data_IF_648708709308
#
_entry.id   IF_648708709308
#
_cell.length_a   1.000
_cell.length_b   1.000
_cell.length_c   1.000
_cell.angle_alpha   90.00
_cell.angle_beta   90.00
_cell.angle_gamma   90.00
#
_symmetry.space_group_name_H-M   'P 1'
#
loop_
_entity.id
_entity.type
_entity.pdbx_description
1 polymer ?
#
# COMPACT_ATOMS: atom_id res chain seq x y z
N UNK A 1 -0.18 -28.98 14.26
CA UNK A 1 -0.40 -27.63 14.86
C UNK A 1 -1.59 -26.53 14.71
N UNK A 2 -1.78 -25.52 13.90
CA UNK A 2 -2.94 -24.35 14.10
C UNK A 2 -4.28 -25.49 14.48
N UNK A 3 -4.53 -26.22 13.40
CA UNK A 3 -6.14 -26.59 13.57
C UNK A 3 -6.23 -27.70 14.61
N UNK A 4 -5.04 -28.28 15.25
CA UNK A 4 -4.95 -28.43 16.77
C UNK A 4 -5.40 -27.49 17.92
N UNK A 5 -4.47 -26.65 18.02
CA UNK A 5 -4.46 -25.37 18.82
C UNK A 5 -5.32 -24.52 18.95
N UNK A 6 -6.22 -24.58 17.36
CA UNK A 6 -6.98 -23.23 17.58
C UNK A 6 -8.54 -23.88 17.18
N UNK A 7 -9.09 -24.63 17.54
CA UNK A 7 -10.53 -25.48 16.92
C UNK A 7 -11.64 -24.25 16.13
N UNK A 8 -11.65 -23.36 16.66
CA UNK A 8 -12.14 -22.14 15.88
C UNK A 8 -11.73 -21.29 14.59
N UNK A 9 -10.29 -22.02 14.46
CA UNK A 9 -9.27 -20.63 13.35
C UNK A 9 -9.93 -21.84 11.86
N UNK A 10 -10.53 -21.24 10.91
CA UNK A 10 -10.57 -22.16 10.02
C UNK A 10 -9.26 -21.66 8.85
N UNK A 11 -8.24 -22.89 8.75
CA UNK A 11 -7.63 -22.83 8.23
C UNK A 11 -7.37 -23.27 6.25
N UNK A 12 -6.98 -22.33 5.48
CA UNK A 12 -7.08 -22.60 3.99
C UNK A 12 -5.80 -22.72 3.21
N UNK A 13 -5.72 -24.09 2.78
CA UNK A 13 -4.57 -23.94 1.94
C UNK A 13 -4.35 -24.54 0.67
N UNK A 14 -3.49 -23.25 -0.06
CA UNK A 14 -3.15 -23.27 -1.38
C UNK A 14 -2.40 -24.06 -1.63
N UNK A 15 -3.03 -24.75 -3.30
CA UNK A 15 -2.25 -25.34 -3.87
C UNK A 15 -0.85 -24.91 -4.29
N UNK A 16 -0.77 -23.80 -4.60
CA UNK A 16 0.25 -22.67 -5.16
C UNK A 16 0.20 -21.23 -4.66
N UNK A 17 1.50 -20.78 -4.55
CA UNK A 17 1.88 -19.61 -3.98
C UNK A 17 0.88 -18.59 -5.23
N UNK A 18 0.19 -17.64 -4.77
CA UNK A 18 -0.53 -16.80 -4.90
C UNK A 18 -0.59 -15.39 -4.75
N UNK A 19 0.65 -14.92 -3.86
CA UNK A 19 1.03 -13.98 -3.98
C UNK A 19 0.38 -13.32 -2.66
N UNK A 20 0.61 -11.77 -1.96
CA UNK A 20 -0.40 -11.20 -1.07
C UNK A 20 -1.30 -10.91 -1.57
N UNK A 21 -1.42 -10.54 -2.86
CA UNK A 21 -3.41 -10.40 -3.08
C UNK A 21 -4.18 -11.54 -3.72
N UNK A 22 -3.56 -12.40 -3.94
CA UNK A 22 -4.16 -13.66 -4.07
C UNK A 22 -4.45 -14.42 -2.74
N UNK A 23 -3.35 -14.82 -2.18
CA UNK A 23 -3.89 -15.30 -0.59
C UNK A 23 -4.98 -14.42 0.32
N UNK A 24 -4.94 -13.29 0.27
CA UNK A 24 -5.73 -12.42 1.20
C UNK A 24 -6.98 -12.13 0.23
N UNK A 25 -6.81 -12.41 -0.89
CA UNK A 25 -8.53 -12.67 -1.48
C UNK A 25 -9.39 -13.42 -1.56
N UNK A 26 -8.42 -14.64 -0.61
CA UNK A 26 -9.42 -16.02 -0.79
C UNK A 26 -9.69 -15.95 0.64
N UNK A 27 -8.76 -15.56 1.91
CA UNK A 27 -9.75 -15.54 2.90
C UNK A 27 -11.13 -14.48 3.25
N UNK A 28 -10.87 -13.18 2.62
CA UNK A 28 -12.11 -12.02 1.88
C UNK A 28 -13.12 -12.94 1.53
N UNK A 29 -13.27 -13.46 0.56
CA UNK A 29 -14.19 -14.19 0.13
C UNK A 29 -14.98 -14.96 0.88
N UNK A 30 -14.19 -15.64 2.33
CA UNK A 30 -14.68 -16.80 2.53
C UNK A 30 -15.14 -16.26 4.01
N UNK A 31 -14.71 -14.95 4.51
CA UNK A 31 -15.34 -14.35 5.42
C UNK A 31 -16.67 -13.76 5.60
N UNK A 32 -17.18 -13.73 6.94
CA UNK A 32 -18.38 -13.39 7.04
C UNK A 32 -19.26 -12.22 7.89
N UNK A 33 -17.88 -12.07 8.18
CA UNK A 33 -17.91 -10.38 8.93
C UNK A 33 -18.23 -9.37 8.10
N UNK A 34 -18.84 -8.09 8.97
CA UNK A 34 -19.56 -6.68 8.40
C UNK A 34 -18.13 -6.37 8.23
N UNK A 35 -16.98 -6.45 9.02
CA UNK A 35 -15.62 -5.82 8.90
C UNK A 35 -14.66 -7.02 9.02
N UNK A 36 -13.89 -6.80 7.87
CA UNK A 36 -12.63 -7.50 7.22
C UNK A 36 -11.45 -6.96 7.65
N UNK A 37 -10.69 -7.75 9.05
CA UNK A 37 -9.49 -7.56 9.37
C UNK A 37 -8.65 -8.27 8.71
N UNK A 38 -7.63 -7.85 7.32
CA UNK A 38 -6.44 -8.44 6.55
C UNK A 38 -5.66 -8.10 7.75
N UNK A 39 -4.65 -8.73 8.41
CA UNK A 39 -3.50 -8.79 9.38
C UNK A 39 -2.58 -9.80 8.41
N UNK A 40 -1.36 -9.35 8.97
CA UNK A 40 0.07 -10.38 8.56
C UNK A 40 0.34 -11.19 9.83
N UNK A 41 0.84 -12.39 9.32
CA UNK A 41 1.49 -13.41 9.90
C UNK A 41 2.65 -13.22 10.73
N UNK A 42 3.32 -11.95 10.72
CA UNK A 42 4.29 -11.46 11.67
C UNK A 42 4.01 -10.02 12.45
N UNK A 43 2.59 -10.23 13.28
CA UNK A 43 2.22 -9.29 13.22
C UNK A 43 1.52 -10.07 15.25
N UNK A 44 1.79 -8.81 15.83
CA UNK A 44 0.71 -8.97 17.48
C UNK A 44 0.13 -7.96 17.54
N UNK A 45 -0.94 -8.02 18.20
CA UNK A 45 -2.06 -7.36 18.56
C UNK A 45 -2.23 -6.67 19.75
N UNK A 46 -2.55 -5.38 20.19
CA UNK A 46 -2.61 -4.94 21.41
C UNK A 46 -3.80 -5.42 21.90
N UNK A 47 -4.21 -5.43 23.20
CA UNK A 47 -5.92 -5.37 24.17
C UNK A 47 -6.86 -4.35 23.02
N UNK A 48 -7.99 -4.96 22.93
CA UNK A 48 -8.94 -3.97 22.74
C UNK A 48 -8.52 -3.31 20.92
N UNK A 49 -7.48 -3.53 20.35
CA UNK A 49 -7.24 -2.99 19.15
C UNK A 49 -7.94 -2.67 18.17
N UNK A 50 -9.05 -4.13 18.51
CA UNK A 50 -10.29 -3.98 17.09
C UNK A 50 -11.28 -2.78 17.22
N UNK A 51 -11.72 -2.17 19.15
CA UNK A 51 -13.13 -1.12 19.31
C UNK A 51 -12.52 -0.12 18.33
N UNK A 52 -11.48 0.84 18.52
CA UNK A 52 -10.95 2.00 17.86
C UNK A 52 -11.57 2.30 16.25
N UNK A 53 -10.91 1.08 15.83
CA UNK A 53 -11.27 1.05 14.14
C UNK A 53 -12.54 0.54 13.65
N UNK A 54 -13.30 0.04 14.52
CA UNK A 54 -14.58 -0.02 14.14
C UNK A 54 -15.65 1.05 15.07
N UNK A 55 -15.31 1.38 15.66
CA UNK A 55 -15.78 3.04 15.98
C UNK A 55 -15.71 3.82 15.18
N UNK A 56 -14.71 4.20 14.54
CA UNK A 56 -14.04 5.04 13.21
C UNK A 56 -15.11 5.04 12.51
N UNK A 57 -15.21 3.65 11.73
CA UNK A 57 -15.97 3.23 11.00
C UNK A 57 -17.72 2.87 11.14
N UNK A 58 -18.20 3.40 12.31
CA UNK A 58 -19.52 2.97 12.26
C UNK A 58 -19.69 4.85 12.85
N UNK A 59 -19.05 5.47 12.97
CA UNK A 59 -19.15 7.38 13.10
C UNK A 59 -19.27 7.60 11.89
N UNK A 60 -18.52 7.04 10.81
CA UNK A 60 -18.84 8.43 9.46
C UNK A 60 -18.45 6.75 8.51
N UNK A 61 -20.02 6.22 7.64
CA UNK A 61 -19.94 5.12 6.60
C UNK A 61 -18.61 5.40 5.53
N UNK A 62 -18.54 6.93 5.32
CA UNK A 62 -17.25 7.01 4.20
C UNK A 62 -15.96 6.20 4.59
N UNK A 63 -16.02 6.23 6.42
CA UNK A 63 -14.45 5.65 6.44
C UNK A 63 -14.72 4.06 6.24
N UNK A 64 -14.08 3.45 5.04
CA UNK A 64 -14.26 2.52 4.66
C UNK A 64 -12.96 1.43 4.84
N UNK A 65 -11.50 2.46 5.23
CA UNK A 65 -10.36 1.62 5.43
C UNK A 65 -9.94 2.01 6.46
N UNK A 66 -9.09 1.40 7.85
CA UNK A 66 -8.91 2.42 8.96
C UNK A 66 -7.22 1.47 9.11
N UNK A 67 -6.27 1.94 8.99
CA UNK A 67 -5.19 1.45 9.60
C UNK A 67 -4.72 1.64 11.13
N UNK A 68 -4.54 0.74 12.01
CA UNK A 68 -4.10 1.28 13.18
C UNK A 68 -2.81 1.87 13.65
N UNK A 69 -2.10 2.09 14.50
CA UNK A 69 -0.89 2.12 14.84
C UNK A 69 0.02 0.97 14.50
N UNK A 70 0.91 1.00 13.43
CA UNK A 70 1.72 0.51 13.48
C UNK A 70 3.43 0.62 14.20
N UNK A 71 3.58 -0.35 15.14
CA UNK A 71 5.04 -0.18 15.65
C UNK A 71 5.95 -1.56 15.80
N UNK A 72 7.00 -1.31 16.18
CA UNK A 72 7.99 -1.82 15.90
C UNK A 72 7.76 -3.13 16.64
N UNK A 73 8.03 -4.32 16.79
CA UNK A 73 7.80 -4.78 17.84
C UNK A 73 8.81 -5.16 18.95
N UNK A 74 9.88 -5.00 18.24
CA UNK A 74 11.13 -4.94 18.84
C UNK A 74 11.65 -3.47 19.17
N UNK A 75 10.79 -2.68 19.16
CA UNK A 75 11.09 -0.73 19.18
C UNK A 75 9.71 -0.31 19.43
N UNK A 76 8.98 -1.00 20.34
CA UNK A 76 7.49 -0.30 20.10
C UNK A 76 7.42 1.20 19.73
N UNK A 77 8.17 1.73 20.75
CA UNK A 77 8.43 3.81 20.26
C UNK A 77 8.58 4.00 19.12
N UNK A 78 8.64 3.05 18.20
CA UNK A 78 9.01 3.41 16.97
C UNK A 78 7.89 3.35 16.19
N UNK A 79 7.50 3.98 15.37
CA UNK A 79 6.56 3.39 14.43
C UNK A 79 7.15 3.34 12.94
N UNK A 80 6.15 1.72 12.64
CA UNK A 80 6.45 1.81 11.22
C UNK A 80 6.12 1.90 10.49
N UNK A 81 4.89 2.83 10.27
CA UNK A 81 4.77 4.26 9.75
C UNK A 81 2.94 4.43 9.67
N UNK A 82 2.39 5.89 9.81
CA UNK A 82 1.19 6.10 9.95
C UNK A 82 0.38 5.56 8.94
N UNK A 83 0.95 5.50 7.50
CA UNK A 83 0.53 5.33 6.15
C UNK A 83 1.43 5.69 5.23
N UNK A 84 0.69 6.39 3.73
CA UNK A 84 1.32 7.01 3.23
C UNK A 84 0.50 7.99 2.41
N UNK A 85 0.77 9.08 1.80
CA UNK A 85 0.09 10.28 0.85
C UNK A 85 0.67 10.13 -0.76
N UNK A 86 0.12 10.06 -1.70
CA UNK A 86 0.47 10.29 -3.30
C UNK A 86 1.47 12.02 -3.20
N UNK A 87 2.61 11.65 -4.55
CA UNK A 87 3.16 12.47 -4.50
C UNK A 87 3.43 12.75 -6.41
N UNK A 88 3.61 13.90 -6.06
CA UNK A 88 3.83 14.32 -7.72
C UNK A 88 5.20 13.50 -8.55
N UNK A 89 5.76 12.89 -7.98
CA UNK A 89 6.74 11.95 -8.41
C UNK A 89 6.23 10.59 -8.97
N UNK A 90 4.94 10.42 -8.32
CA UNK A 90 4.74 8.84 -8.13
C UNK A 90 5.09 7.81 -7.43
N UNK A 91 5.86 8.26 -6.43
CA UNK A 91 6.36 7.40 -5.23
C UNK A 91 5.58 7.85 -4.19
N UNK A 92 5.23 6.93 -3.24
CA UNK A 92 4.35 7.30 -1.54
C UNK A 92 5.65 8.28 -1.10
N UNK A 93 4.65 9.45 -0.09
CA UNK A 93 5.56 9.48 1.17
C UNK A 93 5.07 8.87 2.09
N UNK A 94 5.56 7.94 2.43
CA UNK A 94 5.90 7.04 3.77
C UNK A 94 5.76 7.72 4.74
N UNK A 95 4.32 8.26 5.75
CA UNK A 95 4.08 9.73 6.67
C UNK A 95 4.95 8.76 7.96
N UNK A 96 5.74 9.38 8.93
CA UNK A 96 6.19 8.64 10.58
C UNK A 96 6.88 7.31 9.77
N UNK A 97 7.58 7.60 8.87
CA UNK A 97 8.58 5.95 8.48
C UNK A 97 9.53 6.20 9.51
N UNK A 98 9.65 4.73 10.65
CA UNK A 98 10.52 5.23 11.73
C UNK A 98 10.99 6.24 12.49
N UNK A 99 9.66 6.67 12.49
CA UNK A 99 9.58 8.24 13.53
C UNK A 99 9.37 7.72 15.18
N UNK A 100 9.65 8.45 15.94
CA UNK A 100 9.05 7.72 17.78
C UNK A 100 7.43 8.18 17.27
N UNK A 101 7.02 7.29 17.82
CA UNK A 101 5.04 7.03 17.87
C UNK A 101 4.94 7.81 18.67
N UNK A 102 5.66 8.16 20.00
CA UNK A 102 5.07 9.42 21.21
C UNK A 102 4.78 10.23 20.46
N UNK A 103 5.32 11.21 19.41
CA UNK A 103 5.56 12.82 19.11
C UNK A 103 4.02 12.81 18.76
N UNK A 104 3.14 14.47 19.05
CA UNK A 104 1.90 14.62 18.93
C UNK A 104 1.19 14.37 17.79
N UNK A 105 2.07 14.80 16.72
CA UNK A 105 1.11 14.32 15.24
C UNK A 105 1.45 13.09 14.72
N UNK A 106 2.18 12.09 15.67
CA UNK A 106 1.11 10.57 15.14
C UNK A 106 0.49 10.32 16.18
N UNK A 107 0.12 10.74 17.27
CA UNK A 107 -1.19 10.29 18.12
C UNK A 107 -2.88 11.38 17.54
N UNK A 108 -2.93 11.40 16.52
CA UNK A 108 -4.12 12.09 15.97
C UNK A 108 -4.60 10.82 14.78
N UNK A 109 -5.91 11.01 14.42
CA UNK A 109 -6.47 10.65 13.54
C UNK A 109 -6.34 11.01 11.93
N UNK A 110 -5.61 10.34 10.98
CA UNK A 110 -5.29 11.11 9.89
C UNK A 110 -5.95 10.42 8.36
N UNK A 111 -6.82 11.57 7.64
CA UNK A 111 -7.17 10.74 6.74
C UNK A 111 -5.50 10.66 5.20
N UNK A 112 -5.17 9.27 4.70
CA UNK A 112 -4.05 8.73 4.36
C UNK A 112 -4.51 8.31 2.81
N UNK A 113 -3.44 8.75 1.63
CA UNK A 113 -3.85 7.63 0.79
C UNK A 113 -4.08 6.83 0.62
N UNK A 114 -3.26 5.74 1.47
CA UNK A 114 -3.41 4.23 1.64
C UNK A 114 -2.18 3.86 2.96
N UNK A 115 -3.12 2.70 3.62
CA UNK A 115 -2.80 2.01 4.71
C UNK A 115 -1.28 0.86 4.09
N UNK A 116 -1.36 0.50 5.18
CA UNK A 116 0.13 -0.34 5.15
C UNK A 116 -0.57 -1.78 5.10
N UNK A 117 -0.13 -2.79 3.82
CA UNK A 117 -0.65 -4.25 4.30
C UNK A 117 -0.56 -5.14 5.63
N UNK A 118 0.46 -4.79 6.39
CA UNK A 118 0.57 -5.16 7.38
C UNK A 118 -0.35 -5.91 8.85
N UNK A 119 -1.70 -4.09 8.27
CA UNK A 119 -2.79 -4.35 9.27
C UNK A 119 -3.95 -3.50 8.70
N UNK A 120 -5.00 -4.18 8.20
CA UNK A 120 -5.96 -2.88 7.61
C UNK A 120 -7.57 -3.61 7.81
N UNK A 121 -8.35 -2.88 8.54
CA UNK A 121 -9.82 -3.26 8.38
C UNK A 121 -10.46 -2.31 7.32
N UNK A 122 -11.19 -3.14 6.46
CA UNK A 122 -12.31 -2.87 5.67
C UNK A 122 -13.25 -3.12 6.26
N UNK A 123 -13.96 -2.22 5.78
CA UNK A 123 -15.81 -2.74 5.16
C UNK A 123 -16.44 -3.52 4.22
N UNK A 124 -16.44 -4.32 4.92
CA UNK A 124 -16.72 -5.79 3.60
C UNK A 124 -17.94 -4.74 2.40
N UNK A 125 -19.11 -4.46 2.32
CA UNK A 125 -19.90 -3.41 1.28
C UNK A 125 -19.00 -2.66 0.63
N UNK A 126 -17.88 -1.93 1.30
CA UNK A 126 -17.22 -1.41 0.66
C UNK A 126 -16.21 -1.79 -0.84
N UNK A 127 -15.76 -3.27 -0.27
CA UNK A 127 -14.91 -4.01 -1.00
C UNK A 127 -16.06 -4.73 -1.99
N UNK A 128 -17.11 -4.85 -2.24
CA UNK A 128 -17.88 -5.70 -2.75
C UNK A 128 -18.25 -4.61 -3.70
N UNK A 129 -17.99 -3.51 -3.64
CA UNK A 129 -18.28 -2.54 -4.62
C UNK A 129 -17.34 -2.35 -5.46
N UNK A 130 -15.91 -1.85 -4.45
CA UNK A 130 -14.88 -1.46 -5.50
C UNK A 130 -13.81 -2.83 -5.77
N UNK A 131 -14.43 -3.76 -5.98
CA UNK A 131 -13.67 -5.28 -5.77
C UNK A 131 -12.27 -5.49 -5.06
N UNK A 132 -11.58 -6.68 -4.58
CA UNK A 132 -10.71 -7.13 -4.18
C UNK A 132 -9.50 -6.29 -4.10
N UNK A 133 -8.32 -6.96 -3.67
CA UNK A 133 -6.84 -6.77 -4.31
C UNK A 133 -6.62 -6.93 -5.95
N UNK A 134 -5.92 -6.19 -6.50
CA UNK A 134 -5.32 -6.88 -7.73
C UNK A 134 -4.41 -7.95 -7.82
N UNK A 135 -4.95 -9.12 -7.97
CA UNK A 135 -3.90 -10.51 -8.11
C UNK A 135 -3.32 -10.72 -9.63
N UNK A 136 -3.07 -9.74 -10.66
CA UNK A 136 -1.74 -9.51 -10.78
C UNK A 136 -1.02 -9.17 -10.64
N UNK A 137 -0.95 -7.93 -9.39
CA UNK A 137 0.05 -7.67 -8.51
C UNK A 137 0.51 -8.40 -8.05
N UNK A 138 0.21 -9.80 -7.44
CA UNK A 138 1.08 -10.84 -6.51
C UNK A 138 1.48 -9.75 -5.34
N UNK A 139 2.28 -9.35 -5.60
CA UNK A 139 2.52 -8.12 -3.68
C UNK A 139 3.56 -7.22 -4.21
N UNK A 140 3.77 -5.96 -3.39
CA UNK A 140 3.97 -4.72 -3.69
C UNK A 140 2.59 -3.96 -4.28
N UNK A 141 2.18 -2.62 -3.51
CA UNK A 141 1.63 -2.01 -4.31
C UNK A 141 0.05 -2.45 -4.76
N UNK A 142 -0.57 -3.49 -4.19
CA UNK A 142 -1.88 -4.11 -4.28
C UNK A 142 -2.81 -3.40 -3.20
N UNK A 143 -2.38 -2.98 -1.90
CA UNK A 143 -3.02 -2.47 -1.12
C UNK A 143 -3.30 -0.97 -1.16
N UNK A 144 -2.39 -0.53 -2.21
CA UNK A 144 -2.06 1.42 -2.51
C UNK A 144 -3.04 1.34 -3.70
N UNK A 145 -3.24 0.75 -4.52
CA UNK A 145 -4.45 0.21 -6.11
C UNK A 145 -5.79 0.31 -5.39
N UNK A 146 -5.50 -0.54 -4.27
CA UNK A 146 -7.20 -1.14 -3.79
C UNK A 146 -7.39 0.21 -2.73
N UNK A 147 -6.67 0.89 -2.27
CA UNK A 147 -6.85 1.77 -1.47
C UNK A 147 -7.30 3.26 -2.20
N UNK A 148 -6.40 3.22 -3.20
CA UNK A 148 -6.77 4.21 -4.56
C UNK A 148 -8.32 3.98 -5.20
N UNK A 149 -8.59 2.43 -5.38
CA UNK A 149 -10.08 2.33 -6.35
C UNK A 149 -11.02 2.77 -4.63
N UNK A 150 -10.68 2.96 -3.46
CA UNK A 150 -11.61 2.81 -2.62
C UNK A 150 -12.30 4.38 -2.26
N UNK A 151 -10.72 5.31 -2.41
CA UNK A 151 -10.72 7.04 -2.90
C UNK A 151 -11.62 7.71 -3.70
N UNK A 152 -11.23 6.66 -4.86
CA UNK A 152 -12.14 7.22 -6.31
C UNK A 152 -13.57 7.34 -6.30
N UNK A 153 -14.00 6.01 -5.36
CA UNK A 153 -15.50 6.01 -5.51
C UNK A 153 -16.19 6.76 -4.03
N UNK A 154 -15.70 7.92 -3.65
CA UNK A 154 -15.60 8.49 -2.59
C UNK A 154 -15.92 8.10 -1.47
N UNK A 155 -14.72 7.08 -0.92
CA UNK A 155 -14.92 6.87 0.66
C UNK A 155 -13.19 7.27 0.85
N UNK A 156 -13.05 6.95 2.00
CA UNK A 156 -12.08 7.75 2.76
C UNK A 156 -11.20 6.24 3.63
N UNK A 157 -9.85 6.56 3.34
CA UNK A 157 -8.70 5.39 3.99
C UNK A 157 -8.44 6.46 5.76
N UNK A 158 -8.12 5.71 6.65
CA UNK A 158 -7.81 6.67 7.71
C UNK A 158 -6.79 6.06 8.49
N UNK A 159 -6.00 6.22 9.22
CA UNK A 159 -4.87 6.00 9.94
C UNK A 159 -5.86 6.51 12.00
N UNK A 160 -5.74 5.26 12.72
CA UNK A 160 -6.21 5.30 14.30
C UNK A 160 -5.81 5.12 14.71
N UNK A 161 -4.53 5.95 15.69
CA UNK A 161 -3.46 5.98 16.76
C UNK A 161 -3.65 5.44 17.70
N UNK A 162 -4.93 5.14 18.06
CA UNK A 162 -5.36 4.26 19.85
C UNK A 162 -5.55 2.83 19.63
N UNK A 163 -5.93 2.30 18.40
CA UNK A 163 -5.48 0.75 17.99
C UNK A 163 -4.01 0.28 17.55
N UNK A 164 -3.52 -0.24 18.19
CA UNK A 164 -2.18 -0.79 18.18
C UNK A 164 -2.06 -1.71 17.98
N UNK A 165 -1.00 -2.44 16.78
CA UNK A 165 -0.32 -3.26 16.44
C UNK A 165 0.92 -3.38 16.07
N UNK A 166 1.99 -4.26 16.86
CA UNK A 166 3.18 -5.39 16.68
C UNK A 166 3.50 -5.68 15.39
N UNK A 167 4.09 -5.27 14.91
CA UNK A 167 5.05 -5.65 13.29
C UNK A 167 6.46 -5.99 13.73
N UNK A 168 6.48 -7.18 13.63
CA UNK A 168 8.09 -7.89 13.61
C UNK A 168 8.68 -7.38 12.51
N UNK A 169 8.37 -7.41 11.51
CA UNK A 169 8.68 -7.39 10.06
C UNK A 169 10.08 -8.71 10.02
N UNK A 170 9.39 -9.78 10.64
CA UNK A 170 10.22 -10.96 10.70
C UNK A 170 10.72 -11.71 9.99
N UNK A 171 12.10 -11.90 9.16
CA UNK A 171 12.64 -11.92 8.23
C UNK A 171 11.99 -11.71 6.89
N UNK A 172 11.66 -10.04 6.15
CA UNK A 172 11.36 -9.55 4.97
C UNK A 172 11.04 -10.56 4.17
N UNK A 173 10.22 -10.40 3.56
CA UNK A 173 9.54 -11.11 2.10
C UNK A 173 10.77 -10.44 0.82
N UNK A 174 11.22 -9.38 1.59
CA UNK A 174 12.08 -8.95 0.76
C UNK A 174 13.69 -9.03 0.80
N UNK A 175 13.82 -9.98 1.71
CA UNK A 175 15.12 -10.81 1.89
C UNK A 175 14.87 -12.14 1.37
N UNK A 176 14.23 -12.77 1.55
CA UNK A 176 13.45 -13.87 0.63
C UNK A 176 13.55 -13.55 -0.69
N UNK A 177 12.65 -13.02 -0.82
CA UNK A 177 12.93 -12.07 -2.30
C UNK A 177 14.01 -12.27 -2.69
N UNK A 178 14.90 -11.96 -4.10
CA UNK A 178 15.73 -11.31 -4.64
C UNK A 178 15.64 -10.24 -5.15
N UNK A 179 16.50 -9.31 -4.83
CA UNK A 179 16.63 -7.67 -5.09
C UNK A 179 15.51 -7.61 -6.65
N UNK A 180 16.11 -8.27 -7.42
CA UNK A 180 15.41 -8.19 -8.90
C UNK A 180 14.20 -8.26 -8.79
N UNK A 181 13.69 -9.30 -8.41
CA UNK A 181 11.98 -9.66 -8.54
C UNK A 181 11.33 -8.48 -7.64
N UNK A 182 11.87 -8.07 -6.42
CA UNK A 182 11.16 -6.48 -5.50
C UNK A 182 11.19 -5.95 -6.39
N UNK A 183 12.23 -5.20 -6.79
CA UNK A 183 12.36 -3.98 -7.68
C UNK A 183 11.22 -4.01 -8.92
N UNK A 184 11.30 -5.71 -9.67
CA UNK A 184 10.58 -5.74 -11.13
C UNK A 184 9.58 -5.14 -10.86
N UNK A 185 8.57 -6.29 -9.18
CA UNK A 185 7.63 -6.28 -9.05
C UNK A 185 6.48 -4.69 -8.81
N UNK A 186 7.80 -4.56 -7.90
CA UNK A 186 7.46 -2.70 -7.48
C UNK A 186 6.92 -1.96 -8.76
N UNK A 187 8.14 -1.56 -9.58
CA UNK A 187 8.24 -0.83 -11.06
C UNK A 187 7.10 -1.22 -11.64
N UNK A 188 6.58 -2.39 -11.88
CA UNK A 188 5.72 -2.75 -13.05
C UNK A 188 4.19 -2.59 -12.53
N UNK A 189 4.02 -2.77 -10.78
CA UNK A 189 2.96 -2.69 -10.43
C UNK A 189 2.44 -1.00 -9.99
N UNK A 190 3.45 -0.54 -9.75
CA UNK A 190 3.53 0.90 -9.78
C UNK A 190 2.71 1.73 -10.81
N UNK A 191 3.58 1.73 -11.99
CA UNK A 191 2.72 1.90 -13.27
C UNK A 191 1.60 1.34 -14.04
N UNK A 192 1.30 0.04 -13.32
CA UNK A 192 -0.50 -0.42 -13.91
C UNK A 192 -1.39 -0.02 -13.00
N UNK A 193 -1.39 0.30 -11.60
CA UNK A 193 -2.36 0.97 -10.77
C UNK A 193 -1.78 2.21 -11.49
N UNK A 194 -1.16 2.94 -11.43
CA UNK A 194 -1.25 4.64 -11.98
C UNK A 194 -2.24 4.80 -13.28
N UNK A 195 -1.79 3.95 -14.49
CA UNK A 195 -2.39 3.41 -15.67
C UNK A 195 -4.05 3.22 -15.18
N UNK A 196 -4.22 2.19 -14.49
CA UNK A 196 -5.81 1.96 -14.02
C UNK A 196 -6.68 2.83 -13.47
N UNK A 197 -6.42 3.80 -12.49
CA UNK A 197 -6.28 4.65 -11.46
C UNK A 197 -6.69 6.19 -12.05
N UNK A 198 -5.68 6.75 -12.38
CA UNK A 198 -5.55 8.16 -12.41
C UNK A 198 -6.14 8.53 -13.50
N UNK A 199 -7.31 10.00 -13.89
CA UNK A 199 -7.18 10.11 -14.71
C UNK A 199 -5.86 10.60 -15.82
N UNK A 200 -6.40 10.42 -17.56
CA UNK A 200 -5.63 10.55 -18.22
C UNK A 200 -4.21 11.64 -17.98
N UNK A 201 -4.52 13.26 -18.16
CA UNK A 201 -3.86 13.68 -17.94
C UNK A 201 -2.62 13.90 -16.50
N UNK A 202 -2.81 13.25 -15.41
CA UNK A 202 -2.28 12.72 -14.02
C UNK A 202 -1.53 11.86 -14.28
N UNK A 203 -2.23 11.00 -15.23
CA UNK A 203 -1.03 9.67 -15.51
C UNK A 203 -0.08 10.09 -16.38
N UNK A 204 -0.43 10.60 -17.37
CA UNK A 204 1.05 11.25 -18.28
C UNK A 204 1.72 11.79 -17.52
N UNK A 205 1.39 13.41 -16.54
CA UNK A 205 2.26 13.61 -15.97
C UNK A 205 3.52 12.92 -14.30
N UNK A 206 2.84 11.81 -14.19
CA UNK A 206 3.44 10.39 -13.37
C UNK A 206 4.22 9.87 -14.11
N UNK A 207 3.64 9.35 -14.96
CA UNK A 207 4.39 8.61 -16.20
C UNK A 207 5.56 9.30 -16.50
N UNK A 208 5.74 10.41 -17.12
CA UNK A 208 7.33 11.21 -17.25
C UNK A 208 7.81 11.04 -16.01
N UNK A 209 7.09 11.40 -14.97
CA UNK A 209 8.36 11.66 -13.93
C UNK A 209 9.03 9.96 -13.74
N UNK A 210 7.98 9.28 -13.33
CA UNK A 210 8.78 7.81 -13.52
C UNK A 210 9.96 7.52 -14.75
N UNK A 211 9.20 7.86 -15.50
CA UNK A 211 10.09 7.57 -16.96
C UNK A 211 11.67 7.94 -16.21
N UNK A 212 11.70 9.21 -16.26
CA UNK A 212 12.98 10.28 -15.61
C UNK A 212 13.57 9.82 -14.35
N UNK A 213 12.94 9.11 -13.28
CA UNK A 213 13.54 8.30 -12.38
C UNK A 213 13.54 6.76 -12.83
N UNK A 214 12.97 6.18 -13.27
CA UNK A 214 13.32 4.92 -13.72
C UNK A 214 14.76 5.16 -15.04
N UNK A 215 15.03 6.05 -15.69
CA UNK A 215 15.58 5.94 -16.56
C UNK A 215 17.40 5.97 -16.01
N UNK A 216 17.29 7.41 -14.53
CA UNK A 216 18.30 7.40 -13.92
C UNK A 216 18.53 6.37 -13.37
N UNK A 217 17.42 5.32 -12.69
CA UNK A 217 18.18 4.31 -12.19
C UNK A 217 18.65 2.99 -13.06
N UNK A 218 18.26 3.06 -14.44
CA UNK A 218 18.69 2.16 -14.87
C UNK A 218 20.28 2.80 -15.20
N UNK A 219 20.41 3.96 -15.44
CA UNK A 219 22.02 4.30 -16.39
C UNK A 219 22.59 3.97 -14.74
N UNK A 220 22.23 4.38 -13.60
CA UNK A 220 22.66 4.27 -12.12
C UNK A 220 23.43 3.00 -12.18
N UNK A 221 22.75 1.63 -12.39
CA UNK A 221 23.14 0.67 -12.06
C UNK A 221 23.73 -0.07 -13.41
N UNK A 222 23.45 0.45 -14.38
CA UNK A 222 24.02 -0.33 -15.51
C UNK A 222 25.88 0.14 -15.46
N UNK A 223 26.13 1.78 -15.18
CA UNK A 223 27.84 2.00 -14.89
C UNK A 223 28.11 1.60 -13.71
N UNK A 224 27.43 1.16 -13.15
CA UNK A 224 28.03 -0.24 -11.77
C UNK A 224 28.01 -1.60 -12.09
N UNK A 225 27.64 -2.16 -13.57
CA UNK A 225 27.88 -3.52 -13.94
C UNK A 225 26.59 -4.53 -13.35
N UNK A 226 25.88 -3.76 -12.57
CA UNK A 226 24.41 -4.48 -12.40
C UNK A 226 23.14 -4.69 -12.99
N UNK A 227 23.88 -5.54 -14.22
CA UNK A 227 22.88 -5.63 -15.15
C UNK A 227 21.23 -6.37 -14.41
N UNK A 228 21.44 -7.21 -13.52
CA UNK A 228 20.43 -7.76 -12.93
C UNK A 228 19.75 -7.00 -12.49
N UNK A 229 20.30 -5.75 -11.60
CA UNK A 229 19.16 -4.50 -11.54
C UNK A 229 18.59 -3.91 -12.09
N UNK A 230 19.65 -3.15 -13.30
CA UNK A 230 18.92 -2.27 -14.49
C UNK A 230 17.99 -3.06 -15.13
N UNK A 231 18.25 -4.19 -15.58
CA UNK A 231 17.12 -4.81 -16.59
C UNK A 231 15.76 -5.37 -16.06
N UNK A 232 15.57 -4.54 -14.68
CA UNK A 232 14.22 -4.62 -13.68
C UNK A 232 13.75 -3.44 -14.45
N UNK A 233 13.94 -2.17 -14.90
CA UNK A 233 13.51 -1.12 -15.61
C UNK A 233 12.66 -1.86 -16.85
N UNK A 234 13.41 -2.21 -17.68
CA UNK A 234 12.98 -2.98 -19.02
C UNK A 234 11.62 -3.60 -19.05
N UNK A 235 12.47 -4.71 -18.40
CA UNK A 235 11.25 -5.93 -18.00
C UNK A 235 10.34 -5.27 -16.90
N UNK A 236 9.84 -4.01 -16.86
CA UNK A 236 9.05 -4.01 -15.83
C UNK A 236 8.00 -2.77 -17.25
N UNK A 237 8.18 -2.41 -17.63
CA UNK A 237 7.60 -1.60 -19.67
C UNK A 237 6.95 -2.60 -20.21
N UNK A 238 8.13 -3.86 -20.89
CA UNK A 238 7.74 -5.23 -21.42
C UNK A 238 6.38 -5.64 -20.77
N UNK A 239 6.45 -5.57 -19.33
CA UNK A 239 4.93 -6.29 -18.79
C UNK A 239 4.35 -5.91 -18.46
N UNK A 240 3.90 -4.37 -18.67
CA UNK A 240 2.86 -3.05 -19.06
C UNK A 240 2.54 -3.38 -19.87
N UNK A 241 3.16 -3.37 -21.22
CA UNK A 241 3.40 -3.58 -22.96
C UNK A 241 2.17 -4.83 -23.08
N UNK A 242 2.50 -5.69 -22.54
CA UNK A 242 2.03 -7.25 -22.56
C UNK A 242 0.46 -6.83 -22.19
N UNK A 243 0.68 -6.56 -20.62
CA UNK A 243 -0.85 -6.37 -19.87
C UNK A 243 -1.43 -5.43 -20.28
N UNK A 244 -1.27 -4.54 -21.32
CA UNK A 244 -1.79 -2.93 -21.51
C UNK A 244 -3.56 -3.46 -21.90
N UNK A 245 -3.74 -4.66 -22.67
CA UNK A 245 -5.49 -4.40 -22.76
C UNK A 245 -5.81 -4.96 -21.72
N UNK A 246 -5.49 -6.12 -20.60
CA UNK A 246 -6.09 -6.12 -19.67
C UNK A 246 -6.15 -5.09 -18.66
N UNK A 247 -5.27 -4.30 -18.74
CA UNK A 247 -5.53 -3.63 -17.70
C UNK A 247 -6.02 -2.25 -18.36
N UNK A 248 -6.28 -2.14 -19.55
CA UNK A 248 -7.40 -0.70 -20.35
C UNK A 248 -8.37 -1.59 -20.06
N UNK A 249 -8.79 -2.75 -19.93
CA UNK A 249 -10.18 -3.62 -19.48
C UNK A 249 -10.62 -2.86 -18.10
N UNK A 250 -9.56 -3.40 -16.97
CA UNK A 250 -9.70 -2.89 -15.30
C UNK A 250 -10.12 -1.45 -15.88
N UNK A 251 -9.06 -0.32 -16.34
CA UNK A 251 -9.40 0.70 -16.31
C UNK A 251 -10.83 1.18 -16.81
N UNK A 252 -11.28 0.80 -17.92
CA UNK A 252 -12.58 1.14 -18.03
C UNK A 252 -13.70 0.83 -17.21
N UNK A 253 -13.66 0.00 -16.55
CA UNK A 253 -13.86 -1.09 -15.69
C UNK A 253 -14.30 0.32 -14.26
N UNK A 254 -13.31 0.82 -13.63
CA UNK A 254 -12.57 1.42 -12.58
C UNK A 254 -13.08 3.22 -13.07
N UNK A 255 -12.60 3.65 -14.26
CA UNK A 255 -13.49 5.02 -14.46
C UNK A 255 -14.45 5.14 -15.29
N UNK A 256 -15.26 4.08 -15.00
CA UNK A 256 -16.64 4.44 -16.04
C UNK A 256 -17.87 3.70 -14.65
N UNK A 257 -17.56 3.13 -13.76
CA UNK A 257 -18.47 1.94 -12.64
C UNK A 257 -17.73 2.64 -11.47
N UNK A 258 -16.68 2.71 -11.30
CA UNK A 258 -15.99 2.78 -9.56
C UNK A 258 -16.12 4.04 -9.42
N UNK A 259 -15.41 5.27 -10.56
CA UNK A 259 -14.54 6.64 -10.13
C UNK A 259 -16.18 7.31 -9.79
N UNK A 260 -16.44 8.01 -8.98
CA UNK A 260 -17.05 9.50 -8.75
C UNK A 260 -16.25 10.66 -8.25
N UNK A 261 -15.02 10.73 -8.06
CA UNK A 261 -14.27 11.98 -7.46
C UNK A 261 -13.23 11.74 -8.90
N UNK A 262 -12.99 13.10 -9.35
CA UNK A 262 -12.14 13.46 -10.12
C UNK A 262 -11.00 13.59 -9.41
N UNK A 263 -9.58 13.47 -10.31
CA UNK A 263 -8.27 13.20 -9.21
C UNK A 263 -8.10 14.81 -9.00
N UNK A 264 -8.49 15.74 -9.09
CA UNK A 264 -7.90 17.47 -8.64
C UNK A 264 -9.14 17.34 -7.36
N UNK A 265 -9.91 17.02 -6.93
CA UNK A 265 -10.65 16.62 -6.01
C UNK A 265 -10.65 15.82 -4.96
N UNK A 266 -9.95 14.32 -5.05
CA UNK A 266 -8.70 13.61 -4.40
C UNK A 266 -7.77 14.33 -3.95
N UNK A 267 -6.99 14.59 -4.64
CA UNK A 267 -5.91 15.10 -4.50
C UNK A 267 -5.65 16.53 -3.35
N UNK A 268 -6.90 17.16 -3.24
CA UNK A 268 -6.72 18.31 -2.00
C UNK A 268 -6.82 17.60 -0.67
N UNK A 269 -6.93 16.31 -0.61
CA UNK A 269 -6.86 15.77 1.00
C UNK A 269 -5.59 14.80 0.71
N UNK A 270 -5.22 13.77 -0.30
CA UNK A 270 -4.30 12.54 -0.06
C UNK A 270 -3.36 13.16 -0.34
N UNK A 271 -2.66 14.24 -1.58
CA UNK A 271 -1.62 14.12 -2.14
C UNK A 271 -0.94 15.30 -1.31
N UNK A 272 0.51 14.81 -0.89
CA UNK A 272 1.37 15.74 0.15
C UNK A 272 3.09 15.27 -0.71
N UNK A 273 3.48 16.56 -1.19
CA UNK A 273 4.91 16.51 -1.77
C UNK A 273 5.72 16.54 -0.38
N UNK A 274 6.71 15.65 -0.07
CA UNK A 274 7.88 15.91 0.47
C UNK A 274 8.79 16.60 0.20
N UNK A 275 9.69 17.57 1.52
CA UNK A 275 10.49 18.27 0.84
C UNK A 275 11.90 16.97 -0.50
N UNK A 276 12.49 17.85 -1.11
CA UNK A 276 13.15 16.95 -1.98
C UNK A 276 14.15 16.50 -0.88
N UNK A 277 14.71 16.15 -0.03
CA UNK A 277 15.58 15.79 0.87
C UNK A 277 14.96 14.63 1.18
N UNK A 278 13.32 14.19 0.58
CA UNK A 278 13.21 12.88 1.08
C UNK A 278 13.46 11.82 0.11
N UNK A 279 13.56 12.03 -1.55
CA UNK A 279 13.57 11.76 -2.48
C UNK A 279 15.16 11.15 -2.41
N UNK A 280 16.08 11.84 -2.15
CA UNK A 280 17.53 11.40 -1.66
C UNK A 280 17.71 10.43 -0.71
N UNK A 281 17.25 10.44 0.09
CA UNK A 281 16.92 9.18 0.97
C UNK A 281 16.24 7.60 0.51
N UNK A 282 15.11 7.88 -0.17
CA UNK A 282 14.46 6.92 -0.85
C UNK A 282 15.01 6.31 -2.05
N UNK A 283 16.02 6.98 -2.40
CA UNK A 283 16.77 6.45 -4.02
C UNK A 283 18.50 6.63 -3.51
N UNK A 284 18.67 6.97 -2.52
CA UNK A 284 20.24 6.93 -2.62
C UNK A 284 20.76 6.60 -1.24
N UNK A 285 20.10 6.52 -0.07
CA UNK A 285 20.39 6.32 1.35
C UNK A 285 19.13 5.55 1.53
N UNK A 286 18.99 5.14 3.58
CA UNK A 286 18.24 4.48 4.06
C UNK A 286 17.30 5.57 4.51
N UNK A 287 15.73 5.57 3.77
CA UNK A 287 14.83 6.07 4.37
C UNK A 287 14.54 6.18 5.83
N UNK A 288 14.91 5.34 6.85
CA UNK A 288 14.81 5.78 8.32
C UNK A 288 15.62 6.74 8.72
N UNK A 289 17.41 7.14 7.92
CA UNK A 289 17.71 8.70 7.96
C UNK A 289 16.85 9.91 8.12
N UNK A 290 16.05 9.81 6.70
CA UNK A 290 15.01 11.00 6.75
C UNK A 290 14.58 11.78 7.99
N UNK A 291 15.13 12.77 8.44
CA UNK A 291 14.68 13.93 9.53
C UNK A 291 14.54 14.71 8.66
N UNK A 292 13.28 15.93 9.87
CA UNK A 292 11.84 16.82 9.31
C UNK A 292 11.29 16.53 8.47
N UNK A 293 10.24 15.79 8.72
CA UNK A 293 9.43 15.82 8.58
C UNK A 293 8.24 17.08 8.48
N UNK A 294 6.68 17.92 7.85
CA UNK A 294 6.45 18.31 8.10
C UNK A 294 4.91 17.90 8.61
N UNK A 295 5.01 18.65 10.10
CA UNK A 295 3.73 18.33 10.63
C UNK A 295 2.10 18.28 9.86
N UNK A 296 1.73 17.67 10.09
CA UNK A 296 0.03 17.84 8.75
C UNK A 296 -1.01 17.73 9.83
#
# INVERSE_FOLDING_TARGET
MVKEIFPNVKVIQNKKNLGYAGGNNIGIKKSKGEYIFVLNNDTEVDKDFLNPLVDDMDSDKNIVCVQPKLVYATAQDILNAVGSFFTSSGFLYHYGYRKSAKLPQYQKKLLIYTAKGAAMLFRKSALDKVGLFDEDFFIFFEETDLCHRLWLSGYKVMYEPKSIVYHFEAVDTGRQMGDYTRNYLSLRNRICSYLKNLEMPNFLGVLGMLFIIYSGYFIYYSLRLRFDLSMTVPSSIIWNIIQLPNTLKKRYNIQSKIRKLKDADLFKTIKKDPPLRYYYYLFFDNLKNFQNEKVI
#
